data_IF_812494557991
#
_entry.id   IF_812494557991
#
_cell.length_a   1.000
_cell.length_b   1.000
_cell.length_c   1.000
_cell.angle_alpha   90.00
_cell.angle_beta   90.00
_cell.angle_gamma   90.00
#
_symmetry.space_group_name_H-M   'P 1'
#
loop_
_entity.id
_entity.type
_entity.pdbx_description
1 polymer ?
#
# COMPACT_ATOMS: atom_id res chain seq x y z
N UNK A 1 27.54 -7.47 -15.63
CA UNK A 1 25.56 -8.25 -15.16
C UNK A 1 25.23 -7.52 -14.55
N UNK A 2 25.10 -6.35 -14.75
CA UNK A 2 23.70 -5.57 -14.04
C UNK A 2 23.07 -4.27 -15.03
N UNK A 3 22.00 -5.09 -14.84
CA UNK A 3 21.15 -4.39 -16.09
C UNK A 3 19.65 -4.73 -15.74
N UNK A 4 19.21 -4.63 -14.15
CA UNK A 4 17.63 -3.81 -13.61
C UNK A 4 17.41 -3.30 -13.09
N UNK A 5 18.04 -2.21 -13.07
CA UNK A 5 17.36 -1.07 -12.31
C UNK A 5 16.15 -0.39 -13.72
N UNK A 6 15.30 -1.40 -13.25
CA UNK A 6 14.05 -1.01 -14.06
C UNK A 6 13.39 -0.42 -13.62
N UNK A 7 12.97 1.24 -13.94
CA UNK A 7 12.44 2.08 -12.73
C UNK A 7 11.35 1.53 -12.42
N UNK A 8 11.08 1.32 -11.01
CA UNK A 8 9.86 0.50 -10.58
C UNK A 8 8.54 1.48 -11.25
N UNK A 9 7.53 0.40 -11.65
CA UNK A 9 6.58 1.03 -12.39
C UNK A 9 5.19 1.22 -11.54
N UNK A 10 4.48 2.64 -12.42
CA UNK A 10 3.94 2.94 -11.80
C UNK A 10 2.97 2.08 -10.60
N UNK A 11 2.40 1.10 -10.87
CA UNK A 11 1.98 0.07 -10.29
C UNK A 11 2.57 -0.58 -9.04
N UNK A 12 3.93 -0.98 -9.53
CA UNK A 12 5.09 -1.30 -8.55
C UNK A 12 4.94 -0.83 -7.48
N UNK A 13 4.66 0.62 -7.58
CA UNK A 13 4.85 1.89 -6.16
C UNK A 13 3.80 1.49 -5.47
N UNK A 14 2.64 1.39 -6.25
CA UNK A 14 0.86 1.58 -5.62
C UNK A 14 1.05 0.28 -5.20
N UNK A 15 1.84 -1.13 -5.43
CA UNK A 15 1.81 -1.58 -4.73
C UNK A 15 2.27 -2.01 -3.77
N UNK A 16 3.61 -1.15 -3.35
CA UNK A 16 4.20 -1.30 -2.23
C UNK A 16 3.37 -0.11 -1.42
N UNK A 17 3.05 0.65 -1.44
CA UNK A 17 2.37 1.39 -0.77
C UNK A 17 1.44 0.60 0.00
N UNK A 18 0.33 0.30 -1.06
CA UNK A 18 -0.93 -0.66 -0.42
C UNK A 18 -0.50 -1.59 0.43
N UNK A 19 0.80 -2.54 0.34
CA UNK A 19 1.04 -3.16 1.15
C UNK A 19 1.93 -2.83 2.22
N UNK A 20 2.51 -1.74 2.49
CA UNK A 20 2.65 -0.79 3.62
C UNK A 20 1.05 -0.07 4.74
N UNK A 21 0.77 0.22 3.96
CA UNK A 21 -0.80 0.35 4.55
C UNK A 21 -1.80 -0.42 4.86
N UNK A 22 -1.40 -1.31 4.84
CA UNK A 22 -1.76 -2.85 5.26
C UNK A 22 -1.52 -3.50 6.49
N UNK A 23 0.50 -3.21 6.34
CA UNK A 23 0.87 -3.64 7.28
C UNK A 23 0.79 -2.77 8.72
N UNK A 24 0.76 -1.52 8.47
CA UNK A 24 0.22 -0.46 9.03
C UNK A 24 -0.79 -0.33 10.05
N UNK A 25 -1.62 -0.76 9.24
CA UNK A 25 -3.42 -1.05 9.70
C UNK A 25 -3.35 -2.10 10.58
N UNK A 26 -2.61 -3.46 10.09
CA UNK A 26 -2.47 -4.12 11.23
C UNK A 26 -1.62 -4.38 12.40
N UNK A 27 -1.12 -3.29 12.58
CA UNK A 27 0.26 -2.63 13.50
C UNK A 27 -0.99 -1.90 14.31
N UNK A 28 -1.87 -1.16 13.86
CA UNK A 28 -2.43 -0.05 14.57
C UNK A 28 -3.91 -0.76 15.43
N UNK A 29 -3.88 -1.88 14.23
CA UNK A 29 -5.03 -2.73 14.86
C UNK A 29 -5.64 -3.41 16.31
N UNK A 30 -4.35 -3.21 16.19
CA UNK A 30 -3.84 -3.27 18.14
C UNK A 30 -3.88 -2.59 19.12
N UNK A 31 -3.49 -1.31 18.82
CA UNK A 31 -3.02 -0.15 19.99
C UNK A 31 -4.31 1.26 19.24
N UNK A 32 -4.53 1.37 18.10
CA UNK A 32 -5.31 2.42 18.14
C UNK A 32 -6.44 1.95 16.61
N UNK A 33 -7.77 1.63 16.92
CA UNK A 33 -8.67 0.78 15.81
C UNK A 33 -9.36 1.98 15.02
N UNK A 34 -9.45 3.23 15.26
CA UNK A 34 -9.70 4.19 14.65
C UNK A 34 -8.49 4.73 13.84
N UNK A 35 -7.76 4.54 13.94
CA UNK A 35 -6.42 4.48 12.95
C UNK A 35 -6.03 3.47 11.56
N UNK A 36 -6.27 2.42 12.42
CA UNK A 36 -6.28 1.56 11.56
C UNK A 36 -7.43 1.06 10.52
N UNK A 37 -8.62 1.67 11.01
CA UNK A 37 -9.71 1.32 10.08
C UNK A 37 -9.26 2.81 8.82
N UNK A 38 -8.87 4.15 9.21
CA UNK A 38 -8.23 5.38 8.40
C UNK A 38 -7.46 4.31 7.49
N UNK A 39 -6.43 3.75 7.59
CA UNK A 39 -5.08 3.40 7.28
C UNK A 39 -5.94 1.88 6.21
N UNK A 40 -6.63 0.79 6.68
CA UNK A 40 -7.40 0.57 5.75
C UNK A 40 -8.00 0.95 4.43
N UNK A 41 -8.78 2.15 5.01
CA UNK A 41 -9.58 2.83 4.19
C UNK A 41 -8.45 3.26 2.82
N UNK A 42 -7.12 3.91 3.04
CA UNK A 42 -6.28 4.61 2.39
C UNK A 42 -5.14 3.57 1.37
N UNK A 43 -5.87 2.14 2.03
CA UNK A 43 -5.44 0.57 1.41
C UNK A 43 -6.20 0.43 0.38
N UNK A 44 -7.64 0.48 0.39
CA UNK A 44 -8.63 0.20 -0.60
C UNK A 44 -8.63 1.55 -1.88
N UNK A 45 -8.21 2.51 -1.00
CA UNK A 45 -7.95 3.95 -2.45
C UNK A 45 -6.97 3.49 -2.88
N UNK A 46 -5.49 3.34 -3.07
CA UNK A 46 -4.31 2.84 -3.48
C UNK A 46 -4.69 1.51 -4.49
N UNK A 47 -5.78 0.84 -3.94
CA UNK A 47 -6.36 -0.53 -4.65
C UNK A 47 -7.09 -0.22 -5.97
N UNK A 48 -7.96 1.01 -5.65
CA UNK A 48 -8.91 1.26 -6.91
C UNK A 48 -8.02 2.01 -7.54
N UNK A 49 -6.74 2.41 -7.38
CA UNK A 49 -5.87 3.43 -7.98
C UNK A 49 -5.46 2.44 -9.11
N UNK A 50 -5.04 1.53 -8.72
CA UNK A 50 -4.24 0.02 -9.13
C UNK A 50 -5.46 -0.33 -9.98
N UNK A 51 -6.21 -0.53 -10.32
CA UNK A 51 -7.12 -1.51 -11.08
C UNK A 51 -8.41 -0.56 -12.10
N UNK A 52 -7.73 1.25 -11.79
CA UNK A 52 -7.86 1.97 -12.91
C UNK A 52 -6.92 2.03 -14.03
N UNK A 53 -5.54 1.60 -13.55
CA UNK A 53 -4.24 2.19 -14.34
C UNK A 53 -4.18 0.19 -15.11
#
# INVERSE_FOLDING_TARGET
MFGLFKKKSEKEKLESQYKKLLEEAHRLSTTNRKMSDQKMYEAEEVLKQLEKL
#
